data_IF_649851604394
#
_entry.id   IF_649851604394
#
_cell.length_a   1.000
_cell.length_b   1.000
_cell.length_c   1.000
_cell.angle_alpha   90.00
_cell.angle_beta   90.00
_cell.angle_gamma   90.00
#
_symmetry.space_group_name_H-M   'P 1'
#
loop_
_entity.id
_entity.type
_entity.pdbx_description
1 polymer ?
#
# COMPACT_ATOMS: atom_id res chain seq x y z
N UNK A 1 -18.31 -9.49 -4.97
CA UNK A 1 -17.12 -8.87 -6.19
C UNK A 1 -17.08 -10.06 -7.02
N UNK A 2 -16.48 -9.68 -8.27
CA UNK A 2 -16.49 -10.89 -9.29
C UNK A 2 -15.46 -11.32 -9.27
N UNK A 3 -14.36 -12.30 -9.61
CA UNK A 3 -13.41 -12.96 -9.41
C UNK A 3 -12.45 -11.92 -10.51
N UNK A 4 -12.91 -11.11 -11.63
CA UNK A 4 -12.12 -10.54 -12.90
C UNK A 4 -11.60 -9.26 -11.83
N UNK A 5 -13.34 -8.63 -11.36
CA UNK A 5 -12.59 -7.54 -10.48
C UNK A 5 -11.97 -7.08 -9.46
N UNK A 6 -11.36 -8.53 -8.79
CA UNK A 6 -10.42 -9.08 -7.77
C UNK A 6 -8.88 -9.05 -8.36
N UNK A 7 -8.69 -9.80 -9.93
CA UNK A 7 -7.66 -9.42 -10.26
C UNK A 7 -7.29 -8.37 -10.95
N UNK A 8 -8.02 -7.10 -11.27
CA UNK A 8 -7.86 -6.20 -11.67
C UNK A 8 -7.31 -4.97 -10.43
N UNK A 9 -8.07 -5.16 -9.31
CA UNK A 9 -7.58 -4.77 -7.77
C UNK A 9 -6.20 -5.26 -7.60
N UNK A 10 -5.66 -6.36 -7.82
CA UNK A 10 -4.45 -6.52 -7.70
C UNK A 10 -3.38 -6.16 -8.41
N UNK A 11 -3.58 -6.58 -9.77
CA UNK A 11 -2.66 -5.84 -10.75
C UNK A 11 -2.57 -4.05 -10.55
N UNK A 12 -3.72 -3.40 -10.23
CA UNK A 12 -3.97 -1.95 -10.13
C UNK A 12 -2.57 -1.94 -8.66
N UNK A 13 -3.14 -2.57 -8.13
CA UNK A 13 -1.88 -2.47 -6.21
C UNK A 13 -0.55 -2.47 -6.98
N UNK A 14 -0.55 -3.47 -7.69
CA UNK A 14 1.45 -4.00 -7.90
C UNK A 14 1.21 -3.04 -9.09
N UNK A 15 1.17 -2.58 -9.92
CA UNK A 15 1.49 -1.14 -10.83
C UNK A 15 2.07 0.17 -10.28
N UNK A 16 0.84 0.67 -8.90
CA UNK A 16 1.35 1.74 -8.19
C UNK A 16 2.20 1.01 -7.32
N UNK A 17 2.34 0.02 -6.98
CA UNK A 17 3.67 0.02 -5.99
C UNK A 17 5.09 -0.04 -6.74
N UNK A 18 5.08 -1.50 -8.19
CA UNK A 18 5.95 -0.95 -8.78
C UNK A 18 6.32 0.36 -9.42
N UNK A 19 5.82 0.91 -9.38
CA UNK A 19 6.07 2.54 -10.15
C UNK A 19 6.57 2.96 -9.30
N UNK A 20 6.45 3.06 -7.78
CA UNK A 20 6.66 3.99 -6.78
C UNK A 20 8.69 3.22 -6.29
N UNK A 21 9.17 1.94 -6.50
CA UNK A 21 9.84 0.99 -6.46
C UNK A 21 11.20 1.26 -7.71
N UNK A 22 10.15 1.95 -8.68
CA UNK A 22 11.00 1.57 -10.14
C UNK A 22 11.59 3.51 -9.99
N UNK A 23 10.31 4.07 -9.69
CA UNK A 23 10.72 5.74 -9.71
C UNK A 23 11.77 6.27 -9.05
N UNK A 24 12.08 5.71 -7.83
CA UNK A 24 12.51 5.82 -6.56
C UNK A 24 13.82 6.39 -7.19
N UNK A 25 14.73 7.56 -6.58
CA UNK A 25 15.67 8.46 -6.96
C UNK A 25 16.92 8.00 -6.51
N UNK A 26 18.09 7.98 -6.91
CA UNK A 26 19.05 7.46 -6.67
C UNK A 26 19.60 7.78 -5.24
N UNK A 27 18.94 8.66 -4.86
CA UNK A 27 19.11 9.20 -2.79
C UNK A 27 18.35 8.08 -2.09
N UNK A 28 17.30 8.08 -2.70
CA UNK A 28 16.23 6.85 -1.99
C UNK A 28 16.56 5.44 -2.15
N UNK A 29 16.92 5.13 -3.00
CA UNK A 29 17.49 4.06 -3.37
C UNK A 29 18.76 3.66 -2.47
N UNK A 30 19.81 4.69 -2.13
CA UNK A 30 20.94 4.20 -1.69
C UNK A 30 20.26 4.02 0.22
N UNK A 31 19.61 5.51 0.72
CA UNK A 31 19.34 5.23 1.79
C UNK A 31 18.40 4.64 2.73
N UNK A 32 17.29 3.49 1.46
CA UNK A 32 16.31 2.78 2.03
C UNK A 32 17.16 1.23 1.14
N UNK A 33 18.04 1.18 0.63
CA UNK A 33 18.32 -0.45 -0.13
C UNK A 33 17.34 -0.65 -1.02
N UNK A 34 16.64 0.44 -1.80
CA UNK A 34 15.48 -0.38 -2.81
C UNK A 34 15.64 -0.95 -4.20
N UNK A 35 15.02 -1.95 -4.23
CA UNK A 35 15.51 -2.90 -5.22
C UNK A 35 13.62 -3.56 -5.60
N UNK A 36 13.42 -4.06 -7.02
CA UNK A 36 12.61 -4.80 -7.42
C UNK A 36 12.87 -5.62 -8.40
N UNK A 37 12.59 -6.79 -8.30
CA UNK A 37 12.63 -8.11 -9.48
C UNK A 37 11.09 -8.53 -9.74
N UNK A 38 11.18 -8.40 -11.31
CA UNK A 38 9.51 -9.28 -12.12
C UNK A 38 10.09 -10.71 -11.80
N UNK A 39 9.09 -11.10 -11.55
CA UNK A 39 8.32 -12.71 -11.36
C UNK A 39 6.81 -12.75 -12.11
N UNK A 40 6.31 -12.50 -13.10
CA UNK A 40 5.22 -12.25 -13.88
C UNK A 40 4.10 -12.84 -13.90
N UNK A 41 2.85 -13.35 -13.62
CA UNK A 41 2.35 -11.38 -12.96
C UNK A 41 3.14 -10.94 -12.08
N UNK A 42 3.56 -11.60 -11.39
CA UNK A 42 4.10 -10.63 -10.09
C UNK A 42 5.71 -10.07 -9.94
N UNK A 43 5.80 -9.21 -8.58
CA UNK A 43 7.03 -8.74 -8.39
C UNK A 43 6.98 -8.71 -6.95
N UNK A 44 8.84 -8.95 -6.31
CA UNK A 44 9.28 -9.13 -5.37
C UNK A 44 10.06 -7.79 -5.11
N UNK A 45 9.03 -6.80 -4.23
CA UNK A 45 10.04 -5.73 -3.41
C UNK A 45 10.47 -5.12 -2.24
N UNK A 46 11.43 -4.73 -2.41
CA UNK A 46 12.08 -4.69 -0.86
C UNK A 46 12.71 -3.28 -0.73
N UNK A 47 13.05 -2.92 0.76
CA UNK A 47 13.90 -2.02 1.15
C UNK A 47 14.51 -2.63 2.15
N UNK A 48 16.08 -3.25 1.86
CA UNK A 48 17.00 -3.58 2.75
C UNK A 48 17.55 -3.17 3.70
N UNK A 49 17.06 -1.92 4.27
CA UNK A 49 18.43 -1.09 5.05
C UNK A 49 16.65 -0.25 5.89
N UNK A 50 15.08 -0.82 5.34
CA UNK A 50 14.11 -1.03 6.07
C UNK A 50 12.96 -2.30 6.56
N UNK A 51 13.29 -2.83 7.97
CA UNK A 51 12.69 -4.07 8.41
C UNK A 51 11.28 -3.38 8.50
N UNK A 52 10.88 -3.05 7.55
CA UNK A 52 8.88 -2.99 7.22
C UNK A 52 8.53 -3.70 6.53
N UNK A 53 7.58 -4.58 7.11
CA UNK A 53 7.33 -6.06 5.92
C UNK A 53 6.34 -5.20 4.89
N UNK A 54 5.81 -4.14 4.84
CA UNK A 54 4.92 -3.38 4.19
C UNK A 54 6.01 -2.69 2.65
N UNK A 55 6.88 -2.45 3.05
CA UNK A 55 7.98 -2.21 2.10
C UNK A 55 9.06 -3.78 1.56
N UNK A 56 8.65 -4.74 2.55
CA UNK A 56 9.03 -5.96 2.09
C UNK A 56 8.55 -7.34 1.88
N UNK A 57 8.13 -6.94 0.10
CA UNK A 57 6.48 -7.98 -0.20
C UNK A 57 6.52 -8.44 -1.92
N UNK A 58 6.12 -9.33 -1.71
CA UNK A 58 5.74 -9.85 -3.47
C UNK A 58 4.11 -9.96 -3.43
N UNK A 59 4.12 -9.14 -4.28
CA UNK A 59 2.70 -8.68 -5.12
C UNK A 59 2.28 -9.76 -6.22
N UNK A 60 1.21 -10.03 -6.62
CA UNK A 60 0.42 -10.00 -7.90
C UNK A 60 0.88 -11.97 -7.84
N UNK A 61 1.24 -12.40 -6.74
CA UNK A 61 1.84 -14.05 -7.09
C UNK A 61 0.00 -14.83 -6.98
N UNK A 62 0.45 -15.31 -8.04
CA UNK A 62 -1.02 -16.47 -8.25
C UNK A 62 -1.99 -15.90 -9.52
N UNK A 63 -1.82 -14.49 -9.59
CA UNK A 63 -2.66 -13.91 -10.56
C UNK A 63 -3.00 -14.51 -12.03
N UNK A 64 -1.92 -15.18 -12.87
CA UNK A 64 -2.00 -16.08 -13.30
C UNK A 64 -2.06 -17.83 -13.12
N UNK A 65 -2.60 -18.07 -12.40
CA UNK A 65 -2.86 -19.71 -11.47
C UNK A 65 -1.87 -19.61 -10.45
N UNK A 66 -1.28 -20.94 -9.97
CA UNK A 66 -0.49 -21.39 -8.56
C UNK A 66 0.99 -21.53 -9.37
N UNK A 67 1.87 -20.37 -8.87
CA UNK A 67 3.43 -20.23 -9.09
C UNK A 67 4.06 -21.93 -8.78
N UNK A 68 4.67 -21.93 -9.78
CA UNK A 68 5.65 -23.03 -9.74
C UNK A 68 6.28 -23.36 -8.10
N UNK A 69 7.20 -24.20 -7.88
CA UNK A 69 8.02 -24.37 -6.73
C UNK A 69 9.51 -23.37 -7.50
N UNK A 70 9.60 -23.41 -8.52
CA UNK A 70 11.24 -22.66 -8.75
C UNK A 70 10.82 -21.60 -8.36
N UNK A 71 9.66 -20.77 -8.66
CA UNK A 71 9.69 -19.32 -8.89
C UNK A 71 9.45 -18.68 -7.64
N UNK A 72 9.00 -19.72 -6.15
CA UNK A 72 8.60 -19.24 -5.14
C UNK A 72 10.19 -18.85 -4.83
N UNK A 73 11.18 -20.83 -4.37
CA UNK A 73 12.61 -20.18 -4.35
C UNK A 73 13.35 -19.78 -4.97
N UNK A 74 13.21 -18.94 -6.28
CA UNK A 74 14.04 -18.33 -6.73
C UNK A 74 13.54 -16.31 -5.99
N UNK A 75 12.60 -16.15 -5.99
CA UNK A 75 11.95 -15.34 -5.06
C UNK A 75 12.44 -15.43 -3.56
N UNK A 76 12.40 -16.19 -2.84
CA UNK A 76 13.21 -16.27 -1.74
C UNK A 76 14.76 -15.98 -2.04
N UNK A 77 15.41 -16.50 -2.44
CA UNK A 77 16.54 -16.62 -3.02
C UNK A 77 16.92 -14.95 -3.37
N UNK A 78 16.40 -14.52 -3.90
CA UNK A 78 15.90 -12.80 -4.29
C UNK A 78 16.25 -11.97 -2.85
N UNK A 79 14.99 -12.10 -2.26
CA UNK A 79 15.62 -11.30 -0.83
C UNK A 79 16.45 -11.71 0.18
N UNK A 80 17.04 -13.17 -0.25
CA UNK A 80 18.67 -13.47 0.65
C UNK A 80 19.94 -12.94 -0.05
N UNK A 81 19.82 -12.43 -1.33
CA UNK A 81 20.89 -11.72 -1.85
C UNK A 81 20.88 -10.07 -1.51
N UNK A 82 19.33 -9.80 -1.41
CA UNK A 82 19.01 -8.27 -0.89
C UNK A 82 19.58 -8.27 0.36
N UNK A 83 19.72 -9.29 1.07
CA UNK A 83 20.44 -9.66 2.91
C UNK A 83 18.98 -8.53 3.57
N UNK A 84 17.90 -9.29 2.86
CA UNK A 84 16.54 -8.58 3.49
C UNK A 84 16.09 -9.63 4.32
N UNK A 85 16.08 -9.35 5.68
CA UNK A 85 15.69 -10.65 7.32
C UNK A 85 14.56 -11.24 6.93
N UNK A 86 13.41 -10.49 6.44
CA UNK A 86 11.99 -11.48 6.47
C UNK A 86 11.13 -10.45 5.16
N UNK A 87 10.33 -11.31 4.60
CA UNK A 87 9.12 -10.51 3.66
C UNK A 87 7.92 -11.35 3.59
N UNK A 88 7.27 -10.66 3.43
CA UNK A 88 5.75 -10.99 2.86
C UNK A 88 5.51 -11.74 1.81
N UNK A 89 4.95 -13.09 1.18
CA UNK A 89 4.28 -12.99 0.19
C UNK A 89 2.20 -12.77 0.32
N UNK A 90 1.85 -12.00 -0.58
CA UNK A 90 0.79 -11.40 -0.19
C UNK A 90 -0.57 -12.18 -1.11
N UNK A 91 -1.24 -13.08 -0.86
CA UNK A 91 -1.95 -13.64 -2.07
C UNK A 91 -3.70 -13.35 -2.06
N UNK A 92 -3.62 -13.09 -3.53
CA UNK A 92 -5.22 -12.50 -3.61
C UNK A 92 -5.79 -13.84 -3.65
N UNK A 93 -6.94 -13.87 -3.42
CA UNK A 93 -8.22 -14.67 -2.98
C UNK A 93 -8.79 -15.16 -4.34
N UNK A 94 -8.15 -15.17 -5.54
CA UNK A 94 -8.53 -15.68 -6.58
C UNK A 94 -7.33 -17.19 -6.91
N UNK A 95 -6.31 -17.08 -6.05
CA UNK A 95 -5.37 -18.35 -5.95
C UNK A 95 -5.89 -19.34 -5.26
N UNK A 96 -7.39 -20.12 -5.41
CA UNK A 96 -7.74 -21.41 -5.02
C UNK A 96 -6.08 -21.93 -4.09
N UNK A 97 -6.12 -21.76 -3.58
CA UNK A 97 -5.38 -22.07 -2.02
C UNK A 97 -5.30 -23.56 -2.01
N UNK A 98 -5.46 -24.50 -2.66
CA UNK A 98 -4.61 -25.84 -2.52
C UNK A 98 -3.29 -26.13 -2.87
N UNK A 99 -2.91 -25.87 -4.01
CA UNK A 99 -1.66 -25.99 -4.57
C UNK A 99 -0.39 -24.94 -4.59
N UNK A 100 -0.87 -23.71 -4.53
CA UNK A 100 -0.04 -22.47 -3.88
C UNK A 100 -0.16 -22.52 -2.51
N UNK A 101 -0.50 -22.80 -2.12
CA UNK A 101 -0.24 -22.77 -0.56
C UNK A 101 0.46 -23.59 0.27
N UNK A 102 0.14 -25.11 -0.27
CA UNK A 102 1.22 -25.84 -0.13
C UNK A 102 2.80 -25.52 -0.60
N UNK A 103 2.60 -24.89 -1.80
CA UNK A 103 3.96 -24.68 -2.51
C UNK A 103 4.73 -23.78 -1.96
N UNK A 104 4.25 -22.76 -1.10
CA UNK A 104 5.06 -21.78 -0.27
C UNK A 104 5.29 -21.64 0.42
N UNK A 105 4.12 -23.05 1.94
CA UNK A 105 4.27 -23.34 3.09
C UNK A 105 5.33 -24.70 3.24
N UNK A 106 6.05 -25.39 2.50
CA UNK A 106 7.09 -26.18 1.99
C UNK A 106 7.77 -25.74 1.84
N UNK A 107 8.22 -24.53 1.68
CA UNK A 107 9.24 -23.70 1.49
C UNK A 107 9.28 -23.04 2.48
N UNK A 108 8.60 -22.60 3.40
CA UNK A 108 8.89 -22.39 4.80
C UNK A 108 7.96 -21.12 5.19
N UNK A 109 7.40 -20.33 3.98
CA UNK A 109 6.75 -19.28 3.84
C UNK A 109 5.50 -19.49 5.36
N UNK A 110 4.72 -19.03 6.54
CA UNK A 110 3.58 -19.25 7.35
C UNK A 110 2.62 -17.85 7.45
N UNK A 111 1.71 -18.61 7.51
CA UNK A 111 0.36 -17.47 7.34
C UNK A 111 0.74 -16.16 9.09
N UNK A 112 0.54 -15.17 9.21
CA UNK A 112 0.53 -14.27 10.25
C UNK A 112 -0.39 -13.30 10.32
N UNK A 113 -1.06 -12.72 9.40
CA UNK A 113 -2.42 -11.66 9.11
C UNK A 113 -2.85 -11.46 8.13
N UNK A 114 -3.99 -11.14 8.40
CA UNK A 114 -4.80 -10.32 6.99
C UNK A 114 -4.67 -9.17 6.60
N UNK A 115 -4.68 -8.48 5.71
CA UNK A 115 -4.59 -6.87 4.85
C UNK A 115 -6.13 -7.02 4.52
N UNK A 116 -6.64 -5.99 4.83
CA UNK A 116 -8.56 -5.77 4.26
C UNK A 116 -8.05 -4.82 2.62
N UNK A 117 -8.65 -5.26 2.07
CA UNK A 117 -9.05 -4.77 0.91
C UNK A 117 -10.80 -4.16 0.87
N UNK A 118 -10.49 -2.87 0.92
CA UNK A 118 -11.86 -2.04 0.87
C UNK A 118 -12.04 -1.54 -0.47
N UNK A 119 -13.53 -1.39 -0.44
CA UNK A 119 -13.80 -0.97 -1.80
C UNK A 119 -15.39 0.06 -2.12
N UNK A 120 -15.12 0.61 -2.78
CA UNK A 120 -16.66 1.38 -3.06
C UNK A 120 -16.69 1.83 -4.72
N UNK A 121 -17.96 1.91 -4.68
CA UNK A 121 -18.29 3.02 -6.09
C UNK A 121 -17.85 4.15 -6.15
N UNK A 122 -17.82 5.57 -6.95
CA UNK A 122 -17.66 6.84 -6.71
C UNK A 122 -18.68 7.83 -6.59
N UNK A 123 -19.83 7.43 -5.84
CA UNK A 123 -20.83 7.69 -5.48
C UNK A 123 -20.77 8.97 -4.19
N UNK A 124 -21.73 9.56 -4.47
CA UNK A 124 -20.85 11.03 -3.52
C UNK A 124 -20.83 10.72 -1.86
N UNK A 125 -19.83 10.87 -1.62
CA UNK A 125 -19.59 10.85 0.08
C UNK A 125 -20.51 11.30 0.97
N UNK A 126 -20.96 11.07 1.38
CA UNK A 126 -21.73 11.77 2.80
C UNK A 126 -20.81 12.89 3.24
N UNK A 127 -22.03 13.77 3.85
CA UNK A 127 -21.57 15.03 4.48
C UNK A 127 -20.06 14.97 5.46
N UNK A 128 -19.11 15.16 5.05
CA UNK A 128 -17.90 15.69 5.63
C UNK A 128 -18.60 16.82 6.89
N UNK A 129 -18.02 16.21 8.18
CA UNK A 129 -18.56 17.02 9.58
C UNK A 129 -17.31 17.67 9.56
N UNK A 130 -15.97 17.76 8.40
CA UNK A 130 -14.86 18.51 8.98
C UNK A 130 -15.06 19.96 8.30
N UNK A 131 -14.61 21.10 8.24
CA UNK A 131 -13.86 22.19 8.08
C UNK A 131 -12.33 21.96 7.29
N UNK A 132 -11.69 21.36 7.38
CA UNK A 132 -10.18 21.30 6.96
C UNK A 132 -10.33 21.54 5.57
N UNK A 133 -9.28 22.41 4.83
CA UNK A 133 -9.02 22.57 3.77
C UNK A 133 -8.05 21.45 3.49
N UNK A 134 -8.21 20.79 2.20
CA UNK A 134 -7.49 19.77 1.38
C UNK A 134 -6.85 20.25 0.12
N UNK A 135 -5.92 20.61 -0.17
CA UNK A 135 -5.68 20.99 -1.31
C UNK A 135 -4.80 19.55 -2.11
N UNK A 136 -4.85 19.90 -3.63
CA UNK A 136 -4.34 19.18 -4.36
C UNK A 136 -2.42 19.69 -4.46
N UNK A 137 -1.59 18.96 -4.08
CA UNK A 137 -0.43 19.61 -4.60
C UNK A 137 0.61 19.10 -5.43
N UNK A 138 1.95 20.52 -6.09
CA UNK A 138 2.65 19.67 -6.77
C UNK A 138 3.96 19.37 -6.06
N UNK A 139 4.92 19.26 -7.17
CA UNK A 139 6.40 19.04 -6.97
C UNK A 139 7.28 19.65 -5.48
N UNK A 140 6.75 20.92 -5.76
CA UNK A 140 7.13 21.83 -4.66
C UNK A 140 6.67 21.47 -3.22
N UNK A 141 6.30 20.73 -3.08
CA UNK A 141 5.16 19.98 -1.31
C UNK A 141 5.57 18.83 -1.41
N UNK A 142 6.20 17.72 -2.49
CA UNK A 142 6.83 16.26 -2.10
C UNK A 142 7.56 16.33 -0.88
N UNK A 143 8.54 16.83 -0.27
CA UNK A 143 9.12 16.77 0.53
C UNK A 143 8.33 17.06 1.32
N UNK A 144 7.79 18.19 2.05
CA UNK A 144 6.41 18.23 3.29
C UNK A 144 5.75 16.61 2.82
N UNK A 145 5.55 16.48 1.83
CA UNK A 145 4.35 15.14 1.96
C UNK A 145 4.80 14.01 2.57
N UNK A 146 6.38 13.50 2.22
CA UNK A 146 6.87 12.39 2.60
C UNK A 146 7.27 12.86 4.29
N UNK A 147 7.32 14.08 4.69
CA UNK A 147 7.87 14.08 6.02
C UNK A 147 6.51 14.28 7.03
N UNK A 148 5.17 14.96 6.94
CA UNK A 148 4.06 14.79 7.13
C UNK A 148 3.59 12.74 7.06
N UNK A 149 3.71 12.19 5.87
CA UNK A 149 3.30 10.91 5.56
C UNK A 149 4.17 10.18 7.28
N UNK A 150 6.05 9.99 7.09
CA UNK A 150 6.84 9.46 7.82
C UNK A 150 6.48 9.69 9.40
N UNK A 151 5.77 10.81 9.74
CA UNK A 151 5.83 11.20 11.37
C UNK A 151 4.17 10.87 11.51
N UNK A 152 3.38 10.85 10.72
CA UNK A 152 2.26 10.25 10.62
C UNK A 152 2.16 8.79 11.07
N UNK A 153 2.94 7.85 10.33
CA UNK A 153 2.57 6.61 10.25
C UNK A 153 4.46 6.08 11.45
N UNK A 154 4.73 6.67 11.91
CA UNK A 154 6.21 6.80 12.87
C UNK A 154 6.95 5.97 12.42
N UNK A 155 7.24 6.55 10.80
CA UNK A 155 8.14 5.64 9.79
C UNK A 155 9.67 6.32 10.05
N UNK A 156 10.66 5.88 8.94
CA UNK A 156 12.21 6.20 9.25
C UNK A 156 11.62 7.42 7.81
N UNK A 157 12.42 8.80 8.30
CA UNK A 157 12.00 10.07 7.41
C UNK A 157 12.69 9.57 5.89
N UNK A 158 13.59 8.84 5.96
CA UNK A 158 14.14 8.18 4.45
C UNK A 158 12.48 7.14 3.34
N UNK A 159 11.94 6.69 3.88
CA UNK A 159 10.66 6.63 3.44
C UNK A 159 9.54 7.71 2.80
N UNK A 160 9.90 8.89 3.36
CA UNK A 160 9.48 9.66 2.25
C UNK A 160 10.01 10.49 1.07
N UNK A 161 11.42 9.78 0.84
CA UNK A 161 11.88 10.05 -0.68
C UNK A 161 11.29 9.86 -1.21
N UNK A 162 11.17 8.27 -1.91
CA UNK A 162 10.76 7.67 -3.01
C UNK A 162 9.18 8.13 -3.06
N UNK A 163 8.73 8.44 -2.18
CA UNK A 163 6.86 9.24 -2.78
C UNK A 163 7.19 10.79 -2.55
N UNK A 164 7.71 10.97 -2.63
CA UNK A 164 7.79 12.81 -2.79
C UNK A 164 8.40 12.83 -4.06
N UNK A 165 9.50 11.90 -4.25
CA UNK A 165 9.85 12.36 -6.10
C UNK A 165 8.33 11.88 -7.56
N UNK A 166 7.29 11.00 -6.67
CA UNK A 166 6.51 10.72 -7.27
C UNK A 166 5.11 11.76 -7.58
N UNK A 167 5.63 12.91 -6.84
CA UNK A 167 4.45 13.68 -6.84
C UNK A 167 4.67 14.70 -7.90
N UNK A 168 3.65 14.45 -9.03
CA UNK A 168 3.38 15.29 -10.57
C UNK A 168 3.78 14.35 -11.53
N UNK A 169 3.36 13.02 -11.04
CA UNK A 169 3.42 12.18 -11.87
C UNK A 169 1.80 11.99 -12.29
N UNK A 170 1.51 11.94 -13.76
CA UNK A 170 0.46 11.94 -14.07
C UNK A 170 -0.24 10.76 -13.74
N UNK A 171 -1.91 10.99 -13.53
CA UNK A 171 -2.73 9.90 -13.15
C UNK A 171 -2.53 10.18 -11.46
N UNK A 172 -1.23 10.74 -10.81
CA UNK A 172 -0.97 10.78 -9.47
C UNK A 172 -1.13 11.68 -8.73
N UNK A 173 -2.34 12.01 -7.67
CA UNK A 173 -3.09 12.55 -7.24
C UNK A 173 -2.14 13.12 -5.43
N UNK A 174 -1.46 13.89 -4.91
CA UNK A 174 -0.98 14.01 -3.64
C UNK A 174 -1.85 15.26 -2.86
N UNK A 175 -2.58 15.05 -2.02
CA UNK A 175 -3.27 15.87 -0.97
C UNK A 175 -2.34 16.43 0.43
N UNK A 176 -2.60 17.35 0.45
CA UNK A 176 -2.35 17.92 1.92
C UNK A 176 -3.55 18.17 2.61
N UNK A 177 -3.74 17.51 4.08
CA UNK A 177 -4.90 18.33 4.69
C UNK A 177 -4.21 19.33 5.35
N UNK A 178 -5.13 20.60 5.63
CA UNK A 178 -4.60 22.16 6.86
C UNK A 178 -5.47 22.18 8.03
N UNK A 179 -5.18 22.38 9.15
CA UNK A 179 -5.40 22.82 9.96
C UNK A 179 -5.35 24.59 10.20
N UNK A 180 -5.64 25.25 9.90
CA UNK A 180 -5.75 26.90 9.30
C UNK A 180 -4.89 26.69 8.43
N UNK A 181 -3.57 27.18 8.83
CA UNK A 181 -2.33 26.96 7.28
C UNK A 181 -1.46 26.13 7.77
N UNK A 182 -1.45 25.35 8.94
CA UNK A 182 -0.36 24.46 9.10
C UNK A 182 -0.66 22.60 8.71
N UNK A 183 0.16 22.27 7.31
CA UNK A 183 -0.49 20.80 6.84
C UNK A 183 -0.61 19.87 8.23
N UNK A 184 -1.26 18.98 8.26
CA UNK A 184 -1.53 18.18 9.42
C UNK A 184 -1.76 16.73 8.93
N UNK A 185 -1.96 16.26 7.18
CA UNK A 185 -2.53 14.98 6.86
C UNK A 185 -1.67 15.00 5.39
N UNK A 186 -1.71 13.64 5.20
CA UNK A 186 -1.43 13.32 3.43
C UNK A 186 -2.33 12.48 3.15
N UNK A 187 -2.29 12.14 1.81
CA UNK A 187 -3.30 11.13 1.38
C UNK A 187 -2.81 10.92 -0.48
N UNK A 188 -2.85 10.40 -0.85
CA UNK A 188 -2.26 9.42 -2.00
C UNK A 188 -4.17 8.73 -3.02
N UNK A 189 -4.23 9.25 -4.01
CA UNK A 189 -4.84 9.01 -5.17
C UNK A 189 -4.20 8.38 -6.00
N UNK A 190 -3.94 7.28 -6.61
CA UNK A 190 -3.82 6.98 -8.04
C UNK A 190 -5.00 6.67 -9.25
N UNK A 191 -4.96 7.36 -10.04
CA UNK A 191 -6.14 6.63 -11.34
C UNK A 191 -5.50 6.01 -12.16
N UNK A 192 -5.73 4.68 -12.05
CA UNK A 192 -5.66 3.84 -13.13
C UNK A 192 -6.59 3.09 -13.72
N UNK A 193 -6.73 3.60 -14.77
CA UNK A 193 -7.99 3.32 -15.56
C UNK A 193 -9.24 2.99 -14.59
N UNK A 194 -10.34 2.59 -14.34
CA UNK A 194 -11.27 2.29 -13.59
C UNK A 194 -11.11 2.42 -12.49
N UNK A 195 -10.47 2.28 -11.92
CA UNK A 195 -9.76 1.97 -10.58
C UNK A 195 -9.02 3.76 -9.92
N UNK A 196 -9.65 3.54 -8.85
CA UNK A 196 -8.74 4.70 -7.58
C UNK A 196 -8.31 4.12 -7.03
N UNK A 197 -7.04 4.19 -6.83
CA UNK A 197 -6.15 3.45 -5.80
C UNK A 197 -5.96 4.54 -4.52
N UNK A 198 -6.64 4.21 -3.63
CA UNK A 198 -6.21 5.11 -2.43
C UNK A 198 -4.99 4.63 -1.52
N UNK A 199 -4.07 5.90 -1.01
CA UNK A 199 -2.77 5.28 0.18
C UNK A 199 -2.54 6.29 0.69
N UNK A 200 -1.41 5.88 1.25
CA UNK A 200 -0.52 6.64 2.21
C UNK A 200 -1.10 8.00 2.49
N UNK A 201 -2.13 7.61 3.82
CA UNK A 201 -3.21 8.51 3.77
C UNK A 201 -2.69 8.62 5.54
N UNK A 202 -1.81 9.44 6.19
CA UNK A 202 -1.59 9.76 7.76
C UNK A 202 -1.97 11.02 8.17
N UNK A 203 -2.21 11.08 9.50
CA UNK A 203 -2.14 12.76 10.19
C UNK A 203 -1.52 12.19 11.11
N UNK A 204 -0.71 13.56 11.31
CA UNK A 204 0.22 13.71 12.44
C UNK A 204 -0.22 13.90 14.13
N UNK A 205 0.63 12.80 14.58
CA UNK A 205 -0.25 12.05 16.11
C UNK A 205 -0.79 13.45 16.56
N UNK A 206 -0.36 14.53 17.17
CA UNK A 206 -0.65 15.55 17.31
C UNK A 206 -2.01 16.42 16.99
N UNK A 207 -2.03 16.04 15.57
CA UNK A 207 -3.10 16.86 15.01
C UNK A 207 -4.35 16.06 14.90
N UNK A 208 -4.70 14.28 15.47
CA UNK A 208 -5.54 13.82 15.39
C UNK A 208 -6.46 14.32 16.01
N UNK A 209 -7.69 13.51 15.45
CA UNK A 209 -9.25 13.60 16.06
C UNK A 209 -10.14 15.13 15.57
N UNK A 210 -8.90 15.90 14.67
CA UNK A 210 -9.57 16.99 13.60
C UNK A 210 -10.42 16.86 12.46
N UNK A 211 -10.37 15.66 12.07
CA UNK A 211 -11.24 15.10 11.64
C UNK A 211 -10.65 14.70 9.53
N UNK A 212 -9.10 15.42 9.50
CA UNK A 212 -8.37 15.22 8.89
C UNK A 212 -8.18 13.82 7.65
N UNK A 213 -8.67 12.72 8.16
CA UNK A 213 -8.75 10.92 7.32
C UNK A 213 -9.84 11.43 6.97
N UNK A 214 -11.70 11.99 6.82
CA UNK A 214 -12.65 12.27 7.04
C UNK A 214 -12.66 13.29 5.54
N UNK A 215 -12.15 14.32 5.47
CA UNK A 215 -11.87 14.71 4.75
C UNK A 215 -10.89 14.51 3.58
N UNK A 216 -9.63 14.17 3.94
CA UNK A 216 -8.40 13.55 2.74
C UNK A 216 -9.88 12.08 1.88
N UNK A 217 -10.03 11.37 2.72
CA UNK A 217 -10.81 10.51 2.26
C UNK A 217 -12.27 11.14 1.41
N UNK A 218 -13.13 12.12 1.48
CA UNK A 218 -14.41 12.73 0.94
C UNK A 218 -13.37 13.64 -0.33
N UNK A 219 -12.40 14.64 -0.41
CA UNK A 219 -12.12 14.97 -1.71
C UNK A 219 -11.06 13.86 -2.75
N UNK A 220 -10.56 12.51 -1.90
CA UNK A 220 -10.14 11.46 -3.02
C UNK A 220 -11.23 11.01 -3.84
N UNK A 221 -12.08 10.80 -2.99
CA UNK A 221 -13.61 10.18 -3.87
C UNK A 221 -14.40 10.87 -4.81
N UNK A 222 -13.86 12.54 -4.86
CA UNK A 222 -14.93 13.34 -5.57
C UNK A 222 -13.90 13.87 -6.92
N UNK A 223 -12.72 13.50 -6.61
CA UNK A 223 -11.17 13.36 -7.59
C UNK A 223 -11.90 12.35 -8.37
N UNK A 224 -11.39 11.37 -7.74
CA UNK A 224 -11.67 9.90 -8.92
C UNK A 224 -13.00 9.96 -9.36
N UNK A 225 -14.52 10.16 -9.31
CA UNK A 225 -15.34 10.62 -9.89
C UNK A 225 -15.26 11.80 -11.08
N UNK A 226 -14.56 12.70 -10.75
CA UNK A 226 -13.90 13.62 -11.75
C UNK A 226 -12.97 12.81 -12.54
N UNK A 227 -12.66 12.37 -12.49
CA UNK A 227 -11.10 11.24 -13.31
C UNK A 227 -12.21 10.01 -14.16
N UNK A 228 -12.94 9.89 -14.10
CA UNK A 228 -13.99 8.81 -14.24
C UNK A 228 -13.61 7.47 -14.26
N UNK A 229 -13.15 7.37 -12.83
CA UNK A 229 -13.33 6.07 -12.10
C UNK A 229 -14.20 5.80 -11.76
N UNK A 230 -14.59 4.23 -11.51
CA UNK A 230 -15.85 3.51 -11.05
C UNK A 230 -15.91 2.89 -9.69
N UNK A 231 -15.02 2.39 -9.50
CA UNK A 231 -14.40 1.32 -8.24
C UNK A 231 -13.10 2.33 -7.75
N UNK A 232 -13.36 2.60 -6.12
CA UNK A 232 -12.19 3.01 -5.33
C UNK A 232 -11.50 1.76 -4.06
N UNK A 233 -10.60 2.13 -4.17
CA UNK A 233 -9.62 0.37 -3.18
C UNK A 233 -8.78 1.36 -2.54
N UNK A 234 -9.10 0.45 -0.98
CA UNK A 234 -7.57 1.02 -0.40
C UNK A 234 -7.88 0.01 0.31
N UNK A 235 -6.05 -0.33 0.90
CA UNK A 235 -5.97 -1.33 1.39
C UNK A 235 -5.65 -0.74 3.35
N UNK A 236 -5.61 -1.89 3.96
CA UNK A 236 -5.43 -1.56 5.82
C UNK A 236 -5.50 -2.46 6.31
N UNK A 237 -4.92 -2.85 7.59
CA UNK A 237 -5.10 -3.90 8.40
C UNK A 237 -5.74 -4.21 9.01
N UNK A 238 -6.27 -5.35 8.86
CA UNK A 238 -7.78 -6.31 9.55
C UNK A 238 -8.05 -5.59 11.13
N UNK A 239 -9.19 -4.95 11.45
CA UNK A 239 -9.79 -4.95 12.98
C UNK A 239 -9.88 -6.42 13.59
N UNK A 240 -9.28 -6.56 14.27
CA UNK A 240 -9.69 -8.11 15.43
C UNK A 240 -9.93 -7.58 16.46
N UNK A 241 -10.39 -8.57 17.74
CA UNK A 241 -10.35 -8.34 18.78
C UNK A 241 -9.04 -7.74 19.81
N UNK A 242 -7.80 -7.87 18.76
CA UNK A 242 -6.24 -7.86 20.03
C UNK A 242 -6.01 -6.57 19.12
N UNK A 243 -6.46 -6.22 18.02
CA UNK A 243 -6.05 -5.08 17.38
C UNK A 243 -6.87 -4.14 17.26
N UNK A 244 -6.77 -2.78 17.57
CA UNK A 244 -7.68 -1.28 17.26
C UNK A 244 -7.49 -1.24 15.43
N UNK A 245 -7.79 -0.89 15.06
CA UNK A 245 -7.57 -0.21 13.49
C UNK A 245 -8.50 1.04 12.92
N UNK A 246 -7.92 1.92 13.66
CA UNK A 246 -9.08 3.24 13.35
C UNK A 246 -9.29 3.66 12.07
N UNK A 247 -7.93 3.66 11.21
CA UNK A 247 -8.50 4.04 10.06
C UNK A 247 -9.25 2.72 9.23
N UNK A 248 -9.68 1.50 9.49
CA UNK A 248 -9.86 0.75 9.00
C UNK A 248 -11.59 1.61 9.63
N UNK A 249 -12.23 2.06 10.63
CA UNK A 249 -13.75 2.28 10.95
C UNK A 249 -14.00 3.31 10.39
N UNK A 250 -12.90 4.41 10.08
CA UNK A 250 -13.16 5.81 9.29
C UNK A 250 -13.69 5.06 7.77
N UNK A 251 -12.42 4.21 7.00
CA UNK A 251 -12.70 3.72 6.12
C UNK A 251 -14.41 3.51 5.54
N UNK A 252 -14.60 2.84 6.68
CA UNK A 252 -16.36 1.84 6.31
C UNK A 252 -17.54 3.30 6.83
N UNK A 253 -16.70 4.16 7.65
CA UNK A 253 -17.83 5.54 7.73
C UNK A 253 -17.83 6.14 6.51
N UNK A 254 -16.99 6.20 5.63
CA UNK A 254 -16.85 6.64 3.94
C UNK A 254 -17.46 5.80 3.38
N UNK A 255 -18.48 4.74 3.14
CA UNK A 255 -19.37 3.91 2.51
C UNK A 255 -18.22 3.02 1.94
N UNK A 256 -17.38 2.38 2.42
CA UNK A 256 -16.54 1.43 1.76
C UNK A 256 -16.72 0.35 2.79
N UNK A 257 -16.83 -0.69 1.86
CA UNK A 257 -16.93 -2.20 2.19
C UNK A 257 -16.04 -3.14 2.17
N UNK A 258 -15.72 -4.46 3.18
CA UNK A 258 -15.14 -5.57 2.87
C UNK A 258 -14.82 -6.13 1.42
N UNK A 259 -13.98 -5.93 0.63
CA UNK A 259 -13.80 -6.84 -0.64
C UNK A 259 -13.62 -8.18 -0.38
N UNK A 260 -12.49 -8.04 0.02
CA UNK A 260 -11.59 -9.52 0.54
C UNK A 260 -10.76 -9.44 1.60
N UNK A 261 -10.80 -10.04 2.43
CA UNK A 261 -9.42 -10.64 3.28
C UNK A 261 -7.90 -10.87 2.17
N UNK A 262 -7.02 -10.79 2.33
CA UNK A 262 -5.70 -10.62 1.78
C UNK A 262 -4.62 -11.00 2.73
N UNK A 263 -4.58 -12.84 2.89
CA UNK A 263 -2.97 -13.65 3.63
C UNK A 263 -2.18 -13.04 3.30
N UNK A 264 -1.23 -12.27 5.05
CA UNK A 264 -0.12 -12.57 4.49
C UNK A 264 0.77 -13.88 5.10
N UNK A 265 2.12 -14.26 4.22
CA UNK A 265 2.50 -15.37 4.51
C UNK A 265 4.15 -14.40 4.71
N UNK A 266 4.81 -15.01 5.77
CA UNK A 266 5.88 -14.34 6.25
C UNK A 266 7.08 -15.79 5.99
N UNK A 267 7.96 -15.14 5.13
CA UNK A 267 9.45 -16.13 4.74
C UNK A 267 10.11 -15.51 5.64
N UNK A 268 11.02 -15.63 6.69
CA UNK A 268 11.95 -15.08 8.18
C UNK A 268 13.17 -15.83 7.94
N UNK A 269 14.20 -15.51 7.37
CA UNK A 269 15.94 -16.23 7.17
C UNK A 269 16.44 -16.20 8.59
N UNK A 270 16.68 -17.29 8.48
CA UNK A 270 17.29 -17.62 10.00
C UNK A 270 18.66 -16.77 10.42
N UNK A 271 18.65 -16.10 11.94
CA UNK A 271 19.90 -15.12 11.94
C UNK A 271 21.34 -16.05 11.49
N UNK A 272 22.18 -15.22 11.20
CA UNK A 272 23.56 -15.90 10.62
C UNK A 272 24.03 -15.43 11.87
N UNK A 273 24.55 -16.44 12.64
CA UNK A 273 25.21 -16.35 13.85
C UNK A 273 26.18 -15.67 13.69
N UNK A 274 26.46 -14.43 13.77
CA UNK A 274 27.90 -13.72 13.74
C UNK A 274 29.15 -14.34 14.64
N UNK A 275 29.94 -14.82 13.18
CA UNK A 275 31.03 -16.01 13.94
C UNK A 275 31.94 -14.69 13.65
#
# INVERSE_FOLDING_TARGET
MTPGLVAELERSELRVWSAVYRGAPPEAVTACGIGIREFPPAAAMWMSKIDILACNRVLGLGLAGPPDRKTVEEIIATYERAMVPRFIVQLAPLVTVGPTITAISDLGLAPITNWVRLVRDVSSPGPSSTKLRVDEIGPELGAKFGEIMCAGFGFDPALGLPLAAMVGTPGWKFYLAYLDDRPIGTALLVVDGKIGWLGFAATLPEARGHGAQSALIARRILDARTAGCEVLSVETAEQTQAREAPSYRNILRAGFEVGYLRPNYLYQFKQRDEA
#
